data_IF_004530608362
#
_entry.id   IF_004530608362
#
_cell.length_a   1.000
_cell.length_b   1.000
_cell.length_c   1.000
_cell.angle_alpha   90.00
_cell.angle_beta   90.00
_cell.angle_gamma   90.00
#
_symmetry.space_group_name_H-M   'P 1'
#
loop_
_entity.id
_entity.type
_entity.pdbx_description
1 polymer ?
#
# COMPACT_ATOMS: atom_id res chain seq x y z
N UNK A 1 12.47 5.25 8.32
CA UNK A 1 11.12 3.98 7.04
C UNK A 1 9.97 4.48 7.53
N UNK A 2 9.00 5.11 8.78
CA UNK A 2 7.75 5.64 8.44
C UNK A 2 7.42 6.83 7.51
N UNK A 3 6.21 7.17 7.50
CA UNK A 3 5.97 8.59 7.45
C UNK A 3 5.85 9.43 8.68
N UNK A 4 6.02 10.80 8.36
CA UNK A 4 5.73 11.86 9.66
C UNK A 4 3.80 11.72 10.20
N UNK A 5 3.95 11.95 11.53
CA UNK A 5 2.60 11.31 12.18
C UNK A 5 1.69 12.69 11.11
N UNK A 6 1.87 13.45 10.59
CA UNK A 6 1.04 14.67 9.93
C UNK A 6 0.80 13.69 8.32
N UNK A 7 1.59 13.26 7.96
CA UNK A 7 1.28 12.33 6.55
C UNK A 7 0.73 10.97 6.86
N UNK A 8 0.76 10.47 7.80
CA UNK A 8 0.28 9.03 7.69
C UNK A 8 -0.83 9.37 8.32
N UNK A 9 -1.24 10.23 9.26
CA UNK A 9 -2.97 10.78 9.70
C UNK A 9 -3.93 11.21 8.43
N UNK A 10 -3.15 11.58 7.59
CA UNK A 10 -3.55 12.58 6.17
C UNK A 10 -4.12 11.31 5.21
N UNK A 11 -3.38 10.51 5.33
CA UNK A 11 -2.84 9.17 4.17
C UNK A 11 -4.24 8.32 4.31
N UNK A 12 -4.04 8.24 5.86
CA UNK A 12 -5.06 6.83 6.46
C UNK A 12 -6.39 7.93 6.37
N UNK A 13 -6.23 8.88 6.97
CA UNK A 13 -7.95 9.48 6.77
C UNK A 13 -8.73 9.60 5.16
N UNK A 14 -7.62 10.14 4.13
CA UNK A 14 -8.45 10.15 2.99
C UNK A 14 -8.27 8.63 2.77
N UNK A 15 -7.61 7.36 2.62
CA UNK A 15 -7.67 6.77 2.06
C UNK A 15 -8.87 5.53 2.77
N UNK A 16 -9.32 5.50 3.77
CA UNK A 16 -10.65 5.57 4.69
C UNK A 16 -11.80 5.77 4.46
N UNK A 17 -11.50 6.98 4.11
CA UNK A 17 -12.59 7.78 3.63
C UNK A 17 -13.20 7.37 2.67
N UNK A 18 -12.02 6.96 1.49
CA UNK A 18 -12.65 6.37 0.15
C UNK A 18 -12.75 5.20 -0.01
N UNK A 19 -12.61 4.18 1.19
CA UNK A 19 -13.15 3.00 1.49
C UNK A 19 -14.27 2.56 1.87
N UNK A 20 -14.85 3.88 2.88
CA UNK A 20 -16.06 3.96 3.14
C UNK A 20 -17.28 4.64 2.49
N UNK A 21 -16.81 5.23 1.33
CA UNK A 21 -17.80 5.62 0.15
C UNK A 21 -17.76 4.48 -0.63
N UNK A 22 -16.92 3.49 -0.81
CA UNK A 22 -17.00 2.00 -2.09
C UNK A 22 -17.86 1.36 -0.58
N UNK A 23 -18.26 1.52 0.70
CA UNK A 23 -18.80 -0.01 1.32
C UNK A 23 -19.89 0.67 1.48
N UNK A 24 -20.43 1.91 1.07
CA UNK A 24 -21.91 2.54 0.96
C UNK A 24 -22.30 1.79 -0.50
N UNK A 25 -21.67 2.47 -0.98
CA UNK A 25 -21.79 2.69 -2.89
C UNK A 25 -22.12 1.20 -3.01
N UNK A 26 -21.51 0.39 -2.62
CA UNK A 26 -21.33 -1.39 -2.89
C UNK A 26 -22.10 -2.07 -1.88
N UNK A 27 -22.83 -1.52 -0.93
CA UNK A 27 -23.93 -2.04 -0.17
C UNK A 27 -22.94 -3.19 1.19
N UNK A 28 -21.89 -2.65 0.85
CA UNK A 28 -21.36 -3.86 2.28
C UNK A 28 -21.48 -3.49 3.29
N UNK A 29 -21.57 -1.79 3.75
CA UNK A 29 -22.00 -1.38 5.45
C UNK A 29 -23.32 -0.56 5.05
N UNK A 30 -24.18 -0.77 5.94
CA UNK A 30 -25.55 -0.02 5.86
C UNK A 30 -25.56 1.10 5.86
N UNK A 31 -26.21 2.01 5.76
CA UNK A 31 -26.47 3.49 5.27
C UNK A 31 -26.85 4.06 6.69
N UNK A 32 -26.96 3.09 7.91
CA UNK A 32 -27.00 3.78 9.09
C UNK A 32 -25.38 3.91 9.50
N UNK A 33 -24.82 3.64 9.02
CA UNK A 33 -23.28 3.35 9.49
C UNK A 33 -22.37 4.97 9.42
N UNK A 34 -22.31 5.46 10.25
CA UNK A 34 -21.11 6.33 10.20
C UNK A 34 -19.81 6.45 9.92
N UNK A 35 -18.91 7.28 9.52
CA UNK A 35 -17.01 6.74 9.47
C UNK A 35 -16.86 6.75 10.64
N UNK A 36 -17.00 7.47 11.65
CA UNK A 36 -16.45 7.12 13.12
C UNK A 36 -17.16 5.20 13.16
N UNK A 37 -18.08 5.22 12.98
CA UNK A 37 -18.15 3.73 13.13
C UNK A 37 -17.66 2.61 12.14
N UNK A 38 -17.04 2.99 10.94
CA UNK A 38 -16.90 2.07 9.84
C UNK A 38 -15.50 2.23 10.49
N UNK A 39 -14.90 3.45 10.76
CA UNK A 39 -13.34 2.87 11.03
C UNK A 39 -13.21 2.06 12.54
N UNK A 40 -14.34 1.63 13.31
CA UNK A 40 -13.97 0.67 14.33
C UNK A 40 -14.83 -0.28 13.58
N UNK A 41 -14.95 -0.62 12.26
CA UNK A 41 -15.54 -1.87 12.14
C UNK A 41 -13.86 -2.68 11.57
N UNK A 42 -14.78 -4.01 11.65
CA UNK A 42 -13.55 -5.13 11.37
C UNK A 42 -13.07 -5.14 9.90
N UNK A 43 -11.07 -5.23 10.04
CA UNK A 43 -10.60 -4.82 9.11
C UNK A 43 -11.24 -5.44 7.65
N UNK A 44 -11.56 -7.14 8.02
CA UNK A 44 -12.02 -7.74 7.30
C UNK A 44 -13.11 -7.05 5.91
N UNK A 45 -13.81 -5.83 6.71
CA UNK A 45 -14.59 -4.84 5.58
C UNK A 45 -14.10 -4.11 5.09
N UNK A 46 -13.02 -3.52 5.67
CA UNK A 46 -12.30 -2.60 4.99
C UNK A 46 -11.32 -3.27 4.17
N UNK A 47 -10.70 -4.23 4.07
CA UNK A 47 -10.77 -5.40 3.33
C UNK A 47 -11.28 -5.55 2.10
N UNK A 48 -12.43 -5.85 1.83
CA UNK A 48 -13.59 -6.05 1.17
C UNK A 48 -13.83 -4.49 -0.20
N UNK A 49 -13.80 -3.50 0.97
CA UNK A 49 -14.43 -2.38 0.19
C UNK A 49 -12.93 -2.21 -0.60
N UNK A 50 -11.43 -2.48 -0.03
CA UNK A 50 -10.29 -2.08 -0.71
C UNK A 50 -9.91 -2.96 -2.00
N UNK A 51 -10.22 -4.56 -1.73
CA UNK A 51 -10.74 -5.34 -2.79
C UNK A 51 -11.46 -4.86 -4.24
N UNK A 52 -12.71 -4.31 -3.84
CA UNK A 52 -13.58 -3.95 -5.07
C UNK A 52 -12.70 -2.13 -5.79
N UNK A 53 -12.52 -1.57 -4.78
CA UNK A 53 -12.00 -0.40 -4.80
C UNK A 53 -10.91 -0.57 -6.09
N UNK A 54 -9.75 -1.32 -5.55
CA UNK A 54 -8.75 -1.90 -6.83
C UNK A 54 -9.17 -2.40 -8.26
N UNK A 55 -10.26 -3.45 -8.41
CA UNK A 55 -10.92 -4.03 -9.22
C UNK A 55 -11.68 -3.23 -10.05
N UNK A 56 -12.38 -1.76 -9.83
CA UNK A 56 -13.29 -0.89 -10.40
C UNK A 56 -12.92 0.78 -10.31
N UNK A 57 -12.01 0.84 -11.29
CA UNK A 57 -11.95 2.13 -11.17
C UNK A 57 -12.34 3.29 -10.86
N UNK A 58 -13.39 2.97 -11.51
CA UNK A 58 -14.90 4.07 -11.80
C UNK A 58 -15.64 4.51 -10.54
N UNK A 59 -14.86 3.86 -9.32
CA UNK A 59 -15.53 3.99 -8.11
C UNK A 59 -14.67 5.27 -7.44
N UNK A 60 -13.53 5.14 -8.03
CA UNK A 60 -12.33 6.24 -7.52
C UNK A 60 -12.74 7.61 -8.47
N UNK A 61 -13.05 7.33 -9.45
CA UNK A 61 -13.31 8.59 -10.53
C UNK A 61 -15.05 9.49 -9.82
N UNK A 62 -15.81 8.70 -9.50
CA UNK A 62 -17.19 9.07 -9.13
C UNK A 62 -16.81 9.48 -7.92
N UNK A 63 -16.21 9.32 -6.41
CA UNK A 63 -15.78 9.70 -5.45
C UNK A 63 -14.32 11.47 -5.82
N UNK A 64 -14.31 11.08 -6.51
CA UNK A 64 -13.13 12.44 -7.43
C UNK A 64 -14.26 13.52 -7.52
N UNK A 65 -14.88 12.86 -8.40
CA UNK A 65 -16.37 13.64 -9.24
C UNK A 65 -17.28 14.56 -8.07
N UNK A 66 -18.02 13.66 -7.22
CA UNK A 66 -18.47 14.08 -6.38
C UNK A 66 -18.20 14.92 -5.16
N UNK A 67 -17.12 14.56 -4.52
CA UNK A 67 -16.35 15.31 -3.27
C UNK A 67 -15.67 16.46 -3.66
N UNK A 68 -15.04 17.14 -5.39
CA UNK A 68 -14.03 17.69 -5.85
C UNK A 68 -13.91 18.91 -5.00
N UNK A 69 -14.74 19.53 -4.46
CA UNK A 69 -14.83 21.19 -4.03
C UNK A 69 -14.74 21.16 -2.22
N UNK A 70 -14.52 19.87 -1.92
CA UNK A 70 -14.49 18.86 -0.35
C UNK A 70 -12.78 18.99 -0.21
N UNK A 71 -12.51 18.45 -1.31
CA UNK A 71 -11.12 17.52 -1.24
C UNK A 71 -10.07 18.82 -0.90
N UNK A 72 -8.84 18.63 -0.51
CA UNK A 72 -7.82 19.57 -0.61
C UNK A 72 -6.97 18.79 -1.58
N UNK A 73 -5.99 19.65 -1.90
CA UNK A 73 -4.76 19.20 -3.75
C UNK A 73 -3.75 17.87 -2.86
N UNK A 74 -3.72 18.39 -1.83
CA UNK A 74 -3.16 16.63 -1.08
C UNK A 74 -3.75 15.62 -1.24
N UNK A 75 -4.93 15.52 -0.80
CA UNK A 75 -6.27 14.48 -1.02
C UNK A 75 -6.50 14.01 -1.96
N UNK A 76 -6.17 15.03 -3.02
CA UNK A 76 -6.70 14.70 -4.18
C UNK A 76 -5.42 14.09 -4.76
N UNK A 77 -3.91 14.51 -4.72
CA UNK A 77 -3.02 13.54 -4.93
C UNK A 77 -2.73 12.34 -4.66
N UNK A 78 -3.24 11.86 -3.09
CA UNK A 78 -2.95 10.62 -2.88
C UNK A 78 -4.08 9.93 -3.19
N UNK A 79 -5.14 10.25 -3.95
CA UNK A 79 -6.56 9.62 -4.39
C UNK A 79 -6.10 9.11 -5.91
N UNK A 80 -5.55 10.00 -6.20
CA UNK A 80 -4.97 10.31 -8.10
C UNK A 80 -3.73 9.16 -8.33
N UNK A 81 -3.13 8.76 -7.22
CA UNK A 81 -2.19 7.87 -6.93
C UNK A 81 -2.59 6.72 -7.06
N UNK A 82 -3.92 6.67 -6.70
CA UNK A 82 -4.05 5.11 -6.55
C UNK A 82 -4.67 4.39 -8.46
N UNK A 83 -4.93 5.60 -9.29
CA UNK A 83 -4.69 5.10 -10.38
C UNK A 83 -3.46 4.73 -10.53
N UNK A 84 -1.92 5.07 -10.46
CA UNK A 84 -0.65 4.45 -10.67
C UNK A 84 -0.46 3.58 -9.67
N UNK A 85 -1.48 2.84 -9.07
CA UNK A 85 -1.08 1.18 -8.28
C UNK A 85 -0.08 0.08 -9.25
N UNK A 86 1.07 -0.36 -8.11
CA UNK A 86 1.13 -1.70 -8.61
C UNK A 86 0.25 -2.42 -7.44
N UNK A 87 -0.46 -3.67 -8.40
CA UNK A 87 -0.73 -4.62 -7.15
C UNK A 87 -0.26 -5.97 -7.44
N UNK A 88 -0.07 -6.79 -6.46
CA UNK A 88 0.51 -7.63 -6.35
C UNK A 88 1.21 -8.94 -5.45
N UNK A 89 2.12 -9.76 -5.96
CA UNK A 89 2.56 -10.28 -4.85
C UNK A 89 4.38 -9.75 -4.63
N UNK A 90 4.64 -9.16 -3.53
CA UNK A 90 6.07 -8.61 -3.24
C UNK A 90 6.52 -9.44 -2.56
N UNK A 91 8.08 -9.89 -2.52
CA UNK A 91 9.14 -10.32 -1.58
C UNK A 91 9.67 -9.06 -0.88
N UNK A 92 9.36 -9.06 0.21
CA UNK A 92 9.65 -8.56 1.62
C UNK A 92 11.04 -8.61 1.50
N UNK A 93 11.87 -8.06 1.16
CA UNK A 93 13.54 -8.44 0.99
C UNK A 93 14.80 -8.37 2.34
N UNK A 94 14.28 -6.89 2.59
CA UNK A 94 15.06 -6.49 3.72
C UNK A 94 14.46 -5.29 4.26
N UNK A 95 14.16 -5.00 5.24
CA UNK A 95 14.32 -3.29 6.03
C UNK A 95 16.21 -2.79 6.23
N UNK A 96 15.65 -1.32 5.89
CA UNK A 96 16.73 -0.42 5.69
C UNK A 96 16.42 0.36 7.21
N UNK A 97 17.30 1.95 6.98
CA UNK A 97 17.20 2.84 8.17
C UNK A 97 15.99 3.23 7.61
N UNK A 98 15.71 4.24 5.99
CA UNK A 98 14.59 5.06 5.60
C UNK A 98 13.39 4.19 4.59
N UNK A 99 14.07 3.21 4.67
CA UNK A 99 12.18 2.12 3.43
C UNK A 99 13.02 0.59 3.52
N UNK A 100 12.17 -0.50 3.28
CA UNK A 100 11.99 -1.48 2.98
C UNK A 100 12.58 -1.83 1.28
N UNK A 101 12.88 -2.92 1.47
CA UNK A 101 12.93 -3.30 -0.34
C UNK A 101 12.10 -4.40 -0.38
N UNK A 102 10.79 -3.99 -1.53
CA UNK A 102 10.54 -4.77 -2.37
C UNK A 102 10.29 -5.12 -3.52
N UNK A 103 10.94 -6.45 -3.89
CA UNK A 103 10.37 -7.31 -5.06
C UNK A 103 9.48 -7.54 -5.72
N UNK A 104 9.24 -7.50 -6.55
CA UNK A 104 8.38 -7.55 -7.49
C UNK A 104 8.46 -8.92 -8.31
N UNK A 105 7.78 -9.76 -7.90
CA UNK A 105 8.13 -11.39 -8.64
C UNK A 105 7.68 -11.20 -9.94
N UNK A 106 6.91 -10.42 -10.55
CA UNK A 106 6.60 -10.87 -12.05
C UNK A 106 7.51 -10.15 -12.92
N UNK A 107 7.30 -8.76 -12.63
CA UNK A 107 8.54 -8.23 -13.11
C UNK A 107 9.73 -7.80 -12.61
N UNK A 108 10.61 -8.43 -11.91
CA UNK A 108 11.93 -8.77 -11.30
C UNK A 108 11.94 -7.81 -11.02
N UNK A 109 11.56 -6.06 -9.99
CA UNK A 109 11.77 -4.46 -10.09
C UNK A 109 11.79 -4.37 -8.54
N UNK A 110 13.13 -3.88 -8.09
CA UNK A 110 13.15 -3.85 -6.58
C UNK A 110 12.32 -2.16 -6.56
N UNK A 111 11.60 -1.91 -5.50
CA UNK A 111 11.23 -1.15 -4.93
C UNK A 111 11.50 -0.53 -3.52
N UNK A 112 11.68 0.72 -3.04
CA UNK A 112 11.90 1.58 -2.11
C UNK A 112 10.67 2.03 -1.36
N UNK A 113 10.15 1.02 -0.50
CA UNK A 113 8.90 1.37 -0.19
C UNK A 113 8.99 1.79 1.23
N UNK A 114 8.29 3.07 1.67
CA UNK A 114 8.41 3.27 2.93
C UNK A 114 6.91 3.03 3.96
N UNK A 115 7.32 2.52 5.27
CA UNK A 115 6.79 1.95 5.69
C UNK A 115 5.28 3.44 6.43
N UNK A 116 4.25 2.80 6.63
CA UNK A 116 3.23 4.21 6.81
C UNK A 116 3.46 4.68 8.48
N UNK A 117 2.38 3.82 9.50
CA UNK A 117 2.74 4.33 11.13
C UNK A 117 3.79 3.32 11.57
N UNK A 118 4.07 1.99 11.35
CA UNK A 118 4.71 1.32 11.63
C UNK A 118 5.94 0.50 10.83
N UNK A 119 6.76 0.43 11.22
CA UNK A 119 8.02 -0.08 10.39
C UNK A 119 7.76 -2.35 9.96
N UNK A 120 8.39 -2.29 8.90
CA UNK A 120 7.71 -3.53 8.28
C UNK A 120 8.23 -5.05 9.11
N UNK A 121 8.98 -4.42 10.22
CA UNK A 121 9.74 -4.96 11.16
C UNK A 121 9.38 -5.73 12.66
N UNK A 122 7.81 -4.88 12.31
CA UNK A 122 7.16 -5.24 13.35
C UNK A 122 5.84 -5.98 13.41
N UNK A 123 6.22 -6.13 11.54
CA UNK A 123 4.94 -7.16 11.31
C UNK A 123 5.47 -8.12 11.02
N UNK A 124 6.63 -8.65 10.81
CA UNK A 124 7.13 -9.77 10.64
C UNK A 124 8.92 -9.64 10.98
N UNK A 125 9.14 -11.20 11.65
CA UNK A 125 10.10 -11.01 12.68
C UNK A 125 11.50 -11.80 11.68
N UNK A 126 10.91 -12.05 10.14
CA UNK A 126 12.28 -12.65 9.41
C UNK A 126 11.99 -12.20 8.48
N UNK A 127 13.10 -11.53 7.12
CA UNK A 127 12.97 -11.70 6.00
C UNK A 127 14.14 -12.52 5.20
N UNK A 128 13.43 -13.08 4.02
CA UNK A 128 12.56 -12.23 3.43
C UNK A 128 11.36 -13.11 3.26
N UNK A 129 10.35 -12.39 2.97
CA UNK A 129 9.18 -12.82 3.26
C UNK A 129 8.06 -12.38 1.88
N UNK A 130 7.12 -13.32 1.40
CA UNK A 130 6.31 -13.09 0.13
C UNK A 130 5.01 -12.45 0.68
N UNK A 131 4.42 -11.56 0.20
CA UNK A 131 3.15 -10.66 0.64
C UNK A 131 2.45 -10.51 -0.35
N UNK A 132 1.18 -10.48 -0.08
CA UNK A 132 0.42 -9.69 -0.79
C UNK A 132 -0.36 -8.40 -0.54
N UNK A 133 0.24 -7.18 -1.35
CA UNK A 133 -0.47 -5.48 -1.15
C UNK A 133 -0.25 -4.98 -2.07
N UNK A 134 -0.94 -3.62 -2.38
CA UNK A 134 -0.42 -2.88 -3.09
C UNK A 134 0.84 -1.26 -2.49
N UNK A 135 1.28 -1.44 -4.18
CA UNK A 135 2.14 -0.12 -4.01
C UNK A 135 1.64 1.40 -4.26
N UNK A 136 1.71 2.44 -4.25
CA UNK A 136 1.12 3.76 -4.26
C UNK A 136 2.25 4.67 -4.03
N UNK A 137 2.57 5.74 -5.37
CA UNK A 137 2.97 7.09 -5.16
C UNK A 137 2.09 7.75 -3.97
N UNK A 138 3.49 8.14 -3.40
CA UNK A 138 2.89 9.13 -2.27
C UNK A 138 4.27 10.19 -2.45
N UNK A 139 3.96 11.67 -2.94
CA UNK A 139 4.96 12.44 -3.14
C UNK A 139 6.18 12.05 -3.97
N UNK A 140 7.31 12.07 -3.60
CA UNK A 140 8.42 11.47 -4.17
C UNK A 140 8.89 10.28 -2.74
N UNK A 141 8.16 9.55 -3.02
CA UNK A 141 8.74 7.83 -2.30
C UNK A 141 7.44 7.28 -2.80
N UNK A 142 7.38 5.72 -2.66
CA UNK A 142 6.37 5.25 -2.93
C UNK A 142 6.04 4.02 -1.47
N UNK A 143 5.00 4.01 -0.84
CA UNK A 143 4.51 3.80 0.49
C UNK A 143 3.32 2.15 -0.11
N UNK A 144 3.13 1.71 0.86
CA UNK A 144 1.86 1.06 0.42
C UNK A 144 0.81 1.18 0.68
N UNK A 145 -0.57 0.60 -0.10
CA UNK A 145 -2.36 1.06 0.75
C UNK A 145 -2.55 1.13 2.34
N UNK A 146 -1.92 -0.09 3.64
CA UNK A 146 -2.22 0.12 4.52
C UNK A 146 -3.04 -1.37 4.02
N UNK A 147 -2.99 -2.60 3.55
CA UNK A 147 -3.28 -3.76 3.35
C UNK A 147 -2.28 -4.41 2.95
N UNK A 148 -1.70 -5.58 3.90
CA UNK A 148 -0.37 -6.28 3.55
C UNK A 148 -1.06 -7.69 4.14
N UNK A 149 -0.90 -8.70 3.07
CA UNK A 149 -1.27 -10.11 3.35
C UNK A 149 -0.03 -10.90 3.36
N UNK A 150 0.40 -11.14 4.44
CA UNK A 150 1.42 -12.09 4.69
C UNK A 150 0.77 -14.08 3.56
N UNK A 151 1.50 -14.32 2.85
CA UNK A 151 1.35 -15.64 2.05
C UNK A 151 1.76 -17.07 2.81
N UNK A 152 2.70 -16.72 4.15
CA UNK A 152 2.86 -17.58 5.05
C UNK A 152 4.13 -18.73 3.91
N UNK A 153 4.67 -17.82 3.09
CA UNK A 153 6.06 -18.87 2.40
C UNK A 153 7.45 -17.93 2.58
N UNK A 154 8.23 -18.47 3.37
CA UNK A 154 9.32 -18.42 3.68
C UNK A 154 10.39 -18.73 2.65
N UNK A 155 11.33 -18.40 2.49
CA UNK A 155 12.76 -18.26 1.74
C UNK A 155 13.67 -19.35 2.62
N UNK A 156 14.47 -20.21 2.07
CA UNK A 156 15.66 -20.79 2.07
C UNK A 156 16.68 -20.18 2.28
N UNK A 157 17.71 -20.57 2.38
CA UNK A 157 18.83 -20.04 2.47
C UNK A 157 19.65 -20.02 0.92
N UNK A 158 19.53 -20.85 0.23
CA UNK A 158 19.83 -21.03 -1.09
C UNK A 158 18.80 -19.47 -2.00
N UNK A 159 17.93 -19.97 -1.86
CA UNK A 159 16.73 -18.76 -2.66
C UNK A 159 17.36 -17.43 -2.07
N UNK A 160 17.22 -17.13 -0.80
CA UNK A 160 17.89 -16.04 0.30
C UNK A 160 19.31 -15.45 -0.57
N UNK A 161 20.23 -16.28 -0.60
CA UNK A 161 21.93 -15.96 -1.11
C UNK A 161 21.31 -15.25 -2.90
N UNK A 162 20.45 -15.86 -3.77
CA UNK A 162 20.26 -15.11 -5.03
C UNK A 162 19.61 -14.21 -5.02
N UNK A 163 18.39 -13.70 -4.24
CA UNK A 163 18.15 -12.66 -4.29
C UNK A 163 18.80 -11.25 -3.59
N UNK A 164 19.89 -11.84 -2.55
CA UNK A 164 21.09 -10.89 -2.23
C UNK A 164 22.16 -10.54 -3.44
N UNK A 165 22.54 -11.48 -4.17
CA UNK A 165 22.87 -11.04 -5.42
C UNK A 165 21.94 -10.40 -6.60
N UNK A 166 20.80 -10.71 -6.90
CA UNK A 166 19.98 -9.69 -7.71
C UNK A 166 19.56 -8.49 -6.58
N UNK A 167 19.73 -8.01 -5.88
CA UNK A 167 19.38 -6.88 -5.24
C UNK A 167 21.08 -5.93 -4.98
N UNK A 168 22.23 -6.85 -4.78
CA UNK A 168 23.59 -5.90 -5.10
C UNK A 168 23.73 -5.66 -6.77
N UNK A 169 23.15 -6.30 -7.66
CA UNK A 169 23.24 -5.74 -8.80
C UNK A 169 22.51 -4.86 -9.23
N UNK A 170 20.98 -4.64 -8.59
CA UNK A 170 20.14 -3.72 -8.82
C UNK A 170 20.58 -2.18 -8.18
N UNK A 171 21.17 -2.64 -7.12
CA UNK A 171 21.51 -1.41 -6.62
C UNK A 171 23.07 -0.53 -6.77
N UNK A 172 23.38 -1.65 -7.63
CA UNK A 172 24.92 -1.14 -8.09
C UNK A 172 24.49 -0.30 -9.57
N UNK A 173 23.85 -0.77 -10.11
CA UNK A 173 22.94 -0.43 -11.36
C UNK A 173 22.21 0.56 -11.22
N UNK A 174 21.59 1.10 -10.24
CA UNK A 174 20.73 2.70 -9.59
C UNK A 174 19.36 1.66 -10.09
N UNK A 175 18.72 0.79 -10.28
CA UNK A 175 17.68 0.23 -10.48
C UNK A 175 16.18 -0.23 -9.55
N UNK A 176 16.76 0.40 -8.52
CA UNK A 176 15.98 0.34 -6.75
C UNK A 176 15.02 1.73 -7.70
N UNK A 177 13.48 1.45 -7.55
CA UNK A 177 12.88 2.66 -7.72
C UNK A 177 12.41 2.63 -6.40
N UNK A 178 12.09 4.34 -6.33
CA UNK A 178 11.83 4.74 -5.08
C UNK A 178 10.79 5.95 -5.67
N UNK A 179 10.29 5.78 -7.03
CA UNK A 179 9.19 6.81 -7.35
C UNK A 179 8.19 6.00 -8.39
N UNK A 180 7.13 6.13 -8.57
CA UNK A 180 6.51 5.60 -9.59
C UNK A 180 5.71 6.21 -10.57
#
# INVERSE_FOLDING_TARGET
MILTDKEYKEFLRTHLDLLFYVGREKKIISDNISFVDFVELDFKIKLKCRDILLENEELLNNYLSINFDRLTTEEVKILTGFKKKIAGDFIIFKCLSNNAIFLDIKENKFYAVKALGDRFDKFFDRFPVLVKTTLLPYKNQIIYDGFIMPTGVYFGSGMTSTLKEDYKNAKKNNQILTTI
#
